data_IF_457162234103
#
_entry.id   IF_457162234103
#
_cell.length_a   1.000
_cell.length_b   1.000
_cell.length_c   1.000
_cell.angle_alpha   90.00
_cell.angle_beta   90.00
_cell.angle_gamma   90.00
#
_symmetry.space_group_name_H-M   'P 1'
#
loop_
_entity.id
_entity.type
_entity.pdbx_description
1 polymer ?
#
# COMPACT_ATOMS: atom_id res chain seq x y z
N UNK A 1 50.31 54.56 1.31
CA UNK A 1 50.41 54.00 1.26
C UNK A 1 49.28 52.76 0.65
N UNK A 2 48.22 52.65 0.17
CA UNK A 2 46.75 51.66 0.16
C UNK A 2 47.51 50.04 0.99
N UNK A 3 47.10 49.60 1.63
CA UNK A 3 47.38 48.59 2.15
C UNK A 3 46.74 47.78 1.02
N UNK A 4 47.61 46.45 0.58
CA UNK A 4 46.87 45.44 -0.29
C UNK A 4 46.34 44.89 0.77
N UNK A 5 45.24 44.98 0.51
CA UNK A 5 43.83 43.62 1.45
C UNK A 5 44.29 42.40 0.41
N UNK A 6 45.27 41.42 1.34
CA UNK A 6 45.23 40.06 0.87
C UNK A 6 43.71 39.77 1.13
N UNK A 7 43.05 39.55 0.16
CA UNK A 7 41.81 38.54 0.24
C UNK A 7 42.28 36.97 0.45
N UNK A 8 41.44 36.15 1.56
CA UNK A 8 41.86 35.12 2.12
C UNK A 8 41.76 33.89 1.32
N UNK A 9 42.75 32.94 1.58
CA UNK A 9 43.03 31.82 0.25
C UNK A 9 41.59 31.47 -0.09
N UNK A 10 40.24 31.05 1.38
CA UNK A 10 39.12 30.39 0.74
C UNK A 10 38.11 31.25 0.54
N UNK A 11 38.57 32.80 0.28
CA UNK A 11 37.48 33.42 -0.69
C UNK A 11 37.03 33.06 -1.82
N UNK A 12 37.98 32.71 -2.46
CA UNK A 12 36.87 32.22 -3.95
C UNK A 12 36.46 30.60 -3.81
N UNK A 13 36.78 29.76 -2.65
CA UNK A 13 36.07 28.92 -2.15
C UNK A 13 34.68 28.84 -2.66
N UNK A 14 34.41 30.09 -1.35
CA UNK A 14 33.03 30.12 -0.53
C UNK A 14 32.24 30.95 -1.77
N UNK A 15 32.94 31.89 -2.92
CA UNK A 15 32.66 32.49 -4.06
C UNK A 15 31.57 31.26 -5.07
N UNK A 16 32.78 30.62 -5.35
CA UNK A 16 32.20 29.30 -6.18
C UNK A 16 30.94 28.90 -5.43
N UNK A 17 31.37 28.53 -3.99
CA UNK A 17 30.02 27.66 -3.43
C UNK A 17 28.47 28.19 -3.40
N UNK A 18 28.77 29.59 -3.35
CA UNK A 18 27.86 30.21 -3.40
C UNK A 18 27.20 30.68 -4.46
N UNK A 19 27.79 30.95 -5.50
CA UNK A 19 27.29 30.92 -6.84
C UNK A 19 26.92 29.76 -7.70
N UNK A 20 27.51 28.65 -7.05
CA UNK A 20 26.43 26.96 -7.58
C UNK A 20 25.06 26.63 -6.50
N UNK A 21 25.16 27.59 -5.16
CA UNK A 21 24.23 26.67 -4.43
C UNK A 21 23.35 27.24 -4.20
N UNK A 22 23.12 28.47 -4.61
CA UNK A 22 22.32 29.80 -4.68
C UNK A 22 21.02 29.37 -5.71
N UNK A 23 21.81 29.37 -7.07
CA UNK A 23 20.73 28.92 -8.52
C UNK A 23 20.14 27.77 -8.17
N UNK A 24 20.96 26.17 -7.44
CA UNK A 24 20.48 25.44 -7.15
C UNK A 24 18.98 25.02 -5.99
N UNK A 25 19.41 26.00 -5.52
CA UNK A 25 18.34 26.32 -3.99
C UNK A 25 16.84 26.92 -4.48
N UNK A 26 17.47 28.30 -5.58
CA UNK A 26 16.37 29.03 -6.30
C UNK A 26 15.49 28.05 -6.89
N UNK A 27 16.09 27.53 -8.54
CA UNK A 27 15.45 25.83 -8.94
C UNK A 27 14.89 24.89 -7.93
N UNK A 28 15.67 24.38 -7.06
CA UNK A 28 14.36 23.68 -6.21
C UNK A 28 13.35 24.41 -5.91
N UNK A 29 13.46 25.60 -5.33
CA UNK A 29 12.26 26.65 -4.89
C UNK A 29 11.42 26.67 -5.87
N UNK A 30 11.58 26.87 -7.02
CA UNK A 30 10.34 26.86 -7.89
C UNK A 30 10.31 25.88 -8.70
N UNK A 31 10.74 24.56 -8.14
CA UNK A 31 10.56 22.98 -8.47
C UNK A 31 9.33 22.69 -7.74
N UNK A 32 9.66 23.04 -6.43
CA UNK A 32 9.45 22.77 -5.39
C UNK A 32 7.47 23.37 -5.11
N UNK A 33 7.44 24.98 -5.57
CA UNK A 33 6.88 25.44 -6.76
C UNK A 33 5.48 25.06 -7.58
N UNK A 34 6.16 24.75 -8.61
CA UNK A 34 5.50 24.30 -9.93
C UNK A 34 4.68 22.86 -9.59
N UNK A 35 5.95 22.31 -8.80
CA UNK A 35 5.28 20.62 -8.70
C UNK A 35 4.57 20.27 -7.64
N UNK A 36 4.21 21.75 -6.93
CA UNK A 36 3.63 21.54 -5.38
C UNK A 36 1.95 21.06 -5.61
N UNK A 37 2.26 20.08 -5.14
CA UNK A 37 1.23 18.71 -5.00
C UNK A 37 1.23 18.00 -6.14
N UNK A 38 2.06 17.10 -6.25
CA UNK A 38 2.61 16.29 -7.16
C UNK A 38 3.58 15.67 -7.21
N UNK A 39 4.06 16.04 -5.81
CA UNK A 39 5.13 14.39 -5.44
C UNK A 39 6.47 14.72 -6.26
N UNK A 40 6.89 15.33 -6.63
CA UNK A 40 8.35 15.34 -7.89
C UNK A 40 9.27 15.50 -6.52
N UNK A 41 9.89 14.73 -7.39
CA UNK A 41 12.10 14.54 -6.51
C UNK A 41 12.41 15.54 -6.63
N UNK A 42 13.00 16.14 -5.35
CA UNK A 42 14.01 17.20 -5.18
C UNK A 42 15.14 17.12 -6.65
N UNK A 43 15.13 18.35 -7.16
CA UNK A 43 15.42 18.17 -8.43
C UNK A 43 16.95 17.76 -7.90
N UNK A 44 17.55 18.62 -6.77
CA UNK A 44 19.07 18.53 -6.59
C UNK A 44 19.04 17.09 -6.05
N UNK A 45 18.25 16.15 -5.63
CA UNK A 45 18.33 15.03 -4.85
C UNK A 45 18.73 14.19 -6.70
N UNK A 46 17.31 14.84 -7.55
CA UNK A 46 17.75 13.77 -8.74
C UNK A 46 19.01 14.06 -9.73
N UNK A 47 19.01 15.43 -9.92
CA UNK A 47 20.78 15.84 -10.47
C UNK A 47 21.92 15.16 -9.30
N UNK A 48 21.91 14.99 -8.00
CA UNK A 48 22.82 14.16 -7.66
C UNK A 48 22.92 12.73 -7.72
N UNK A 49 21.94 12.15 -7.72
CA UNK A 49 21.45 10.83 -7.96
C UNK A 49 22.01 10.57 -9.96
N UNK A 50 21.65 11.48 -10.60
CA UNK A 50 22.24 11.39 -11.91
C UNK A 50 23.65 11.66 -12.00
N UNK A 51 24.42 12.38 -11.49
CA UNK A 51 26.02 12.66 -11.02
C UNK A 51 26.58 11.17 -10.28
N UNK A 52 25.83 10.78 -9.14
CA UNK A 52 26.33 9.14 -9.00
C UNK A 52 26.35 8.58 -9.89
N UNK A 53 27.62 8.16 -10.35
CA UNK A 53 28.00 7.13 -11.26
C UNK A 53 27.83 6.08 -10.58
N UNK A 54 26.88 4.99 -10.82
CA UNK A 54 26.46 3.73 -9.84
C UNK A 54 27.39 3.56 -9.77
N UNK A 55 27.95 2.81 -7.99
CA UNK A 55 29.22 1.88 -7.82
C UNK A 55 28.56 0.90 -8.99
N UNK A 56 29.77 0.34 -9.35
CA UNK A 56 29.92 -0.85 -10.69
C UNK A 56 28.83 -1.46 -10.24
N UNK A 57 27.87 -1.85 -10.50
CA UNK A 57 26.95 -3.15 -10.04
C UNK A 57 28.27 -4.34 -9.59
N UNK A 58 27.53 -4.65 -8.48
CA UNK A 58 28.82 -5.86 -7.84
C UNK A 58 28.66 -6.52 -9.03
N UNK A 59 29.52 -7.30 -9.50
CA UNK A 59 29.68 -8.08 -10.46
C UNK A 59 28.13 -9.15 -10.53
N UNK A 60 27.54 -9.22 -10.86
CA UNK A 60 26.82 -10.30 -10.80
C UNK A 60 26.69 -11.37 -10.69
N UNK A 61 26.51 -11.82 -9.26
CA UNK A 61 27.30 -12.93 -8.90
C UNK A 61 26.17 -13.83 -9.95
N UNK A 62 26.54 -14.82 -10.92
CA UNK A 62 26.00 -15.84 -11.66
C UNK A 62 25.03 -16.89 -10.84
N UNK A 63 25.40 -17.14 -10.10
CA UNK A 63 24.88 -17.60 -8.93
C UNK A 63 23.97 -17.56 -7.66
N UNK A 64 23.87 -16.04 -7.42
CA UNK A 64 22.94 -15.09 -6.57
C UNK A 64 21.95 -15.42 -7.41
N UNK A 65 20.32 -16.14 -6.60
CA UNK A 65 19.42 -15.98 -7.75
C UNK A 65 18.60 -14.59 -7.36
N UNK A 66 19.36 -13.92 -6.54
CA UNK A 66 18.63 -12.54 -6.18
C UNK A 66 19.12 -11.45 -7.61
N UNK A 67 20.28 -11.63 -8.21
CA UNK A 67 20.85 -11.30 -9.65
C UNK A 67 20.27 -11.21 -10.34
N UNK A 68 19.61 -12.32 -10.67
CA UNK A 68 18.92 -13.21 -11.94
C UNK A 68 17.64 -13.16 -12.21
N UNK A 69 17.03 -12.09 -10.88
CA UNK A 69 15.03 -11.90 -10.85
C UNK A 69 15.39 -10.52 -11.35
N UNK A 70 16.24 -9.33 -11.87
CA UNK A 70 15.46 -8.58 -12.12
C UNK A 70 15.55 -8.35 -13.76
N UNK A 71 14.50 -7.69 -13.77
CA UNK A 71 13.95 -7.30 -15.32
C UNK A 71 14.24 -5.86 -15.56
N UNK A 72 14.92 -6.21 -16.89
CA UNK A 72 15.47 -4.17 -17.69
C UNK A 72 14.41 -4.10 -17.98
N UNK A 73 14.40 -2.78 -18.29
CA UNK A 73 13.11 -1.65 -19.07
C UNK A 73 12.98 -2.52 -20.45
N UNK A 74 14.27 -3.42 -20.88
CA UNK A 74 14.67 -3.21 -22.40
C UNK A 74 14.01 -4.51 -22.31
N UNK A 75 13.69 -5.33 -21.47
CA UNK A 75 13.28 -6.55 -21.89
C UNK A 75 11.44 -6.64 -22.01
N UNK A 76 10.94 -6.00 -20.83
CA UNK A 76 9.94 -5.22 -20.70
C UNK A 76 9.06 -5.21 -21.97
N UNK A 77 9.97 -3.85 -22.73
CA UNK A 77 9.49 -3.12 -24.10
C UNK A 77 9.44 -3.95 -25.20
N UNK A 78 10.17 -5.32 -24.90
CA UNK A 78 10.18 -6.15 -26.05
C UNK A 78 9.51 -7.24 -26.30
N UNK A 79 8.77 -7.34 -24.95
CA UNK A 79 7.63 -8.16 -24.37
C UNK A 79 5.95 -7.55 -25.01
N UNK A 80 6.26 -5.80 -24.55
CA UNK A 80 4.75 -5.20 -25.08
C UNK A 80 3.80 -5.24 -26.20
N UNK A 81 4.53 -6.03 -26.64
CA UNK A 81 2.84 -6.16 -28.80
C UNK A 81 2.58 -7.72 -27.76
N UNK A 82 3.39 -8.88 -27.33
CA UNK A 82 3.07 -9.95 -26.84
C UNK A 82 2.15 -9.94 -25.84
N UNK A 83 1.87 -9.18 -25.10
CA UNK A 83 1.68 -8.85 -23.91
C UNK A 83 0.08 -8.38 -24.03
N UNK A 84 0.26 -7.51 -24.86
CA UNK A 84 -1.14 -6.90 -25.77
C UNK A 84 -2.10 -7.69 -26.14
N UNK A 85 -1.31 -8.38 -27.41
CA UNK A 85 -1.97 -9.24 -28.07
C UNK A 85 -3.09 -10.57 -27.28
N UNK A 86 -2.10 -10.91 -26.01
CA UNK A 86 -2.65 -12.09 -25.03
C UNK A 86 -3.64 -11.23 -23.89
N UNK A 87 -3.74 -9.86 -24.35
CA UNK A 87 -4.63 -9.23 -23.21
C UNK A 87 -3.92 -9.56 -21.65
N UNK A 88 -2.73 -9.67 -21.45
CA UNK A 88 -1.76 -9.05 -20.20
C UNK A 88 -1.63 -7.87 -19.79
N UNK A 89 -2.45 -7.47 -18.53
CA UNK A 89 -1.95 -6.17 -18.41
C UNK A 89 -0.64 -5.70 -17.96
N UNK A 90 0.00 -4.84 -18.12
CA UNK A 90 1.18 -4.36 -17.44
C UNK A 90 0.63 -3.19 -16.59
N UNK A 91 0.90 -2.84 -15.38
CA UNK A 91 1.18 -1.93 -14.30
C UNK A 91 2.54 -2.12 -13.73
N UNK A 92 2.64 -0.52 -13.26
CA UNK A 92 3.94 -0.19 -12.26
C UNK A 92 3.47 -0.31 -11.15
N UNK A 93 2.15 -0.04 -10.85
CA UNK A 93 1.71 -0.78 -9.72
C UNK A 93 0.51 -1.63 -10.12
N UNK A 94 -0.20 -2.47 -8.96
CA UNK A 94 -1.58 -3.09 -9.03
C UNK A 94 -2.59 -2.56 -9.43
N UNK A 95 -2.70 -1.47 -9.39
CA UNK A 95 -3.74 -0.57 -9.17
C UNK A 95 -4.41 -0.44 -10.89
N UNK A 96 -3.26 -0.55 -11.79
CA UNK A 96 -3.63 0.12 -12.92
C UNK A 96 -4.57 -0.88 -13.43
N UNK A 97 -4.60 -2.30 -13.43
CA UNK A 97 -5.51 -3.15 -13.88
C UNK A 97 -6.62 -3.37 -13.05
N UNK A 98 -6.54 -3.60 -12.02
CA UNK A 98 -8.14 -3.25 -10.99
C UNK A 98 -8.61 -2.57 -11.46
N UNK A 99 -7.83 -0.74 -11.98
CA UNK A 99 -9.02 0.06 -12.23
C UNK A 99 -9.97 -0.49 -13.55
N UNK A 100 -9.67 -1.27 -14.54
CA UNK A 100 -10.01 -1.72 -15.53
C UNK A 100 -11.19 -2.62 -15.28
N UNK A 101 -11.33 -3.23 -13.69
CA UNK A 101 -12.57 -3.88 -13.71
C UNK A 101 -13.10 -3.63 -12.10
N UNK A 102 -12.81 -2.20 -11.93
CA UNK A 102 -13.63 -1.85 -10.99
C UNK A 102 -14.74 -0.93 -11.32
N UNK A 103 -15.76 -1.11 -11.12
CA UNK A 103 -17.03 -0.59 -11.32
C UNK A 103 -17.26 0.55 -10.21
N UNK A 104 -17.80 1.66 -10.82
CA UNK A 104 -18.37 2.92 -10.19
C UNK A 104 -20.08 2.82 -10.20
N UNK A 105 -20.77 2.90 -8.60
CA UNK A 105 -21.85 2.66 -8.71
C UNK A 105 -22.54 4.14 -8.12
N UNK A 106 -23.61 4.26 -8.70
CA UNK A 106 -23.94 5.57 -8.55
C UNK A 106 -25.14 5.18 -6.93
N UNK A 107 -24.23 5.53 -5.88
CA UNK A 107 -25.08 5.63 -4.52
C UNK A 107 -26.33 7.01 -4.33
N UNK A 108 -27.04 7.11 -3.42
CA UNK A 108 -27.44 8.41 -2.97
C UNK A 108 -26.78 9.17 -2.38
N UNK A 109 -24.92 8.49 -2.61
CA UNK A 109 -24.12 9.42 -1.98
C UNK A 109 -22.98 9.83 -2.85
N UNK A 110 -23.31 9.51 -3.86
CA UNK A 110 -22.51 9.67 -5.76
C UNK A 110 -22.06 8.37 -5.82
N UNK A 111 -21.38 8.02 -7.04
CA UNK A 111 -20.45 7.22 -7.48
C UNK A 111 -19.18 6.72 -6.05
N UNK A 112 -19.37 5.31 -6.15
CA UNK A 112 -19.11 4.87 -5.52
C UNK A 112 -17.94 3.10 -6.39
N UNK A 113 -16.71 3.24 -5.85
CA UNK A 113 -16.06 2.28 -6.64
C UNK A 113 -16.43 0.74 -6.18
N UNK A 114 -16.48 -0.03 -7.20
CA UNK A 114 -16.91 -1.58 -6.73
C UNK A 114 -16.07 -2.55 -7.72
N UNK A 115 -15.32 -3.61 -6.70
CA UNK A 115 -14.72 -4.79 -7.72
C UNK A 115 -15.71 -5.63 -8.53
N UNK A 116 -15.63 -5.88 -9.87
CA UNK A 116 -15.82 -7.09 -10.34
C UNK A 116 -16.68 -8.61 -9.59
N UNK A 117 -17.50 -8.63 -10.09
CA UNK A 117 -17.70 -10.21 -9.20
C UNK A 117 -17.25 -10.93 -10.44
N UNK A 118 -16.82 -12.59 -8.95
CA UNK A 118 -16.11 -13.18 -10.43
C UNK A 118 -15.26 -12.89 -11.01
N UNK A 119 -14.26 -12.14 -10.62
CA UNK A 119 -13.00 -12.20 -10.52
C UNK A 119 -11.81 -13.21 -10.47
N UNK A 120 -11.10 -13.66 -11.16
CA UNK A 120 -9.97 -15.06 -10.67
C UNK A 120 -8.91 -14.13 -11.94
N UNK A 121 -7.86 -13.59 -11.16
CA UNK A 121 -6.60 -13.16 -11.86
C UNK A 121 -5.46 -13.37 -11.11
N UNK A 122 -4.23 -14.14 -11.72
CA UNK A 122 -3.32 -14.77 -11.48
C UNK A 122 -2.28 -12.99 -11.52
N UNK A 123 -1.77 -12.93 -10.68
CA UNK A 123 -1.07 -11.54 -10.58
C UNK A 123 0.36 -12.11 -10.21
N UNK A 124 1.23 -12.29 -11.43
CA UNK A 124 2.76 -12.02 -11.15
C UNK A 124 3.89 -11.07 -10.85
N UNK A 125 4.59 -10.65 -9.84
CA UNK A 125 5.20 -9.42 -9.28
C UNK A 125 6.80 -10.10 -9.90
N UNK A 126 7.26 -9.04 -10.53
CA UNK A 126 8.61 -8.94 -10.73
C UNK A 126 9.39 -7.83 -10.42
N UNK A 127 10.55 -7.90 -10.24
CA UNK A 127 11.48 -6.99 -9.35
C UNK A 127 12.48 -6.04 -10.55
N UNK A 128 12.08 -4.51 -10.44
CA UNK A 128 13.01 -3.92 -11.71
C UNK A 128 13.96 -3.07 -10.97
N UNK A 129 14.04 -3.21 -9.71
CA UNK A 129 15.05 -2.60 -8.84
C UNK A 129 15.95 -3.53 -8.00
N UNK A 130 17.49 -3.88 -7.86
CA UNK A 130 18.17 -4.44 -7.12
C UNK A 130 18.58 -3.45 -5.29
N UNK A 131 18.54 -2.20 -6.13
CA UNK A 131 18.58 -1.76 -4.17
C UNK A 131 17.06 -1.51 -3.62
N UNK A 132 16.44 -1.61 -4.39
CA UNK A 132 14.97 -1.19 -4.12
C UNK A 132 14.10 -2.09 -4.33
N UNK A 133 13.35 -3.06 -2.98
CA UNK A 133 13.10 -4.60 -3.14
C UNK A 133 11.26 -3.99 -2.98
N UNK A 134 10.87 -2.57 -2.99
CA UNK A 134 9.54 -2.24 -3.17
C UNK A 134 9.09 -1.75 -4.62
N UNK A 135 10.69 -1.23 -5.67
CA UNK A 135 10.32 -1.24 -6.93
C UNK A 135 10.24 -2.52 -7.60
N UNK A 136 8.68 -3.01 -7.90
CA UNK A 136 8.13 -4.15 -8.62
C UNK A 136 7.27 -3.72 -9.53
N UNK A 137 7.44 -4.15 -10.75
CA UNK A 137 6.14 -4.46 -11.96
C UNK A 137 5.15 -5.46 -11.37
N UNK A 138 3.64 -5.63 -11.78
CA UNK A 138 3.20 -6.62 -11.90
C UNK A 138 2.23 -7.10 -12.99
N UNK A 139 1.92 -8.00 -13.43
CA UNK A 139 1.31 -8.70 -14.61
C UNK A 139 -0.21 -9.14 -14.20
N UNK A 140 -1.14 -9.26 -15.15
CA UNK A 140 -2.79 -9.78 -14.36
C UNK A 140 -2.84 -10.22 -15.82
N UNK A 141 -2.99 -11.23 -15.27
CA UNK A 141 -3.76 -12.05 -16.42
C UNK A 141 -4.97 -12.99 -15.67
N UNK A 142 -6.38 -13.27 -16.61
CA UNK A 142 -7.05 -14.18 -16.37
C UNK A 142 -6.46 -15.65 -15.37
N UNK A 143 -6.67 -16.40 -14.90
CA UNK A 143 -6.15 -17.54 -14.25
C UNK A 143 -6.12 -19.15 -15.20
N UNK A 144 -7.22 -19.03 -15.95
CA UNK A 144 -7.20 -19.56 -17.34
C UNK A 144 -6.88 -19.61 -18.44
N UNK A 145 -6.32 -18.29 -18.39
CA UNK A 145 -6.15 -18.16 -19.61
C UNK A 145 -4.46 -18.60 -19.59
N UNK A 146 -3.98 -19.14 -20.96
CA UNK A 146 -2.74 -20.28 -21.85
C UNK A 146 -2.52 -18.51 -22.08
N UNK A 147 -1.63 -18.55 -21.88
CA UNK A 147 -0.14 -17.17 -22.74
C UNK A 147 0.65 -18.18 -23.87
N UNK A 148 1.33 -17.47 -24.25
CA UNK A 148 2.22 -17.66 -25.49
C UNK A 148 3.25 -17.79 -24.87
N UNK A 149 4.23 -19.35 -25.11
CA UNK A 149 5.12 -19.81 -24.81
C UNK A 149 6.37 -19.01 -24.26
N UNK A 150 6.48 -18.01 -25.43
CA UNK A 150 7.68 -17.05 -24.69
C UNK A 150 7.62 -16.17 -23.40
N UNK A 151 6.23 -15.76 -23.40
CA UNK A 151 5.97 -14.69 -22.24
C UNK A 151 5.60 -15.61 -21.07
N UNK A 152 5.31 -16.41 -21.19
CA UNK A 152 5.16 -17.60 -20.16
C UNK A 152 6.45 -18.03 -19.58
N UNK A 153 7.35 -18.55 -20.37
CA UNK A 153 8.57 -18.74 -19.83
C UNK A 153 9.51 -17.38 -19.12
N UNK A 154 9.02 -16.23 -19.72
CA UNK A 154 9.20 -14.90 -19.09
C UNK A 154 9.28 -14.42 -17.93
N UNK A 155 8.17 -14.71 -17.75
CA UNK A 155 7.72 -14.65 -16.55
C UNK A 155 7.65 -15.82 -15.36
N UNK A 156 7.99 -16.62 -15.53
CA UNK A 156 8.27 -17.90 -14.86
C UNK A 156 9.38 -18.04 -14.42
N UNK A 157 10.78 -17.19 -15.21
CA UNK A 157 11.99 -16.73 -15.52
C UNK A 157 12.37 -15.85 -14.27
N UNK A 158 11.11 -14.79 -14.08
CA UNK A 158 11.57 -13.82 -13.64
C UNK A 158 10.73 -13.01 -11.89
N UNK A 159 9.53 -14.21 -12.02
CA UNK A 159 8.73 -13.91 -11.51
C UNK A 159 9.78 -13.81 -9.66
N UNK A 160 9.28 -13.58 -8.58
CA UNK A 160 9.46 -13.53 -7.30
C UNK A 160 8.51 -13.87 -6.72
N UNK A 161 7.23 -13.22 -7.18
CA UNK A 161 5.85 -13.98 -6.74
C UNK A 161 4.83 -14.29 -7.39
N UNK A 162 3.92 -14.85 -7.40
CA UNK A 162 2.73 -15.44 -8.04
C UNK A 162 1.50 -15.20 -6.80
N UNK A 163 0.74 -14.41 -7.13
CA UNK A 163 -0.54 -14.43 -6.18
C UNK A 163 -2.06 -14.82 -6.88
N UNK A 164 -2.90 -15.47 -6.19
CA UNK A 164 -4.37 -15.49 -6.83
C UNK A 164 -4.78 -14.37 -6.27
N UNK A 165 -5.52 -13.45 -6.90
CA UNK A 165 -6.64 -12.64 -6.67
C UNK A 165 -8.35 -12.45 -6.86
N UNK A 166 -8.78 -13.32 -5.88
CA UNK A 166 -10.18 -13.40 -6.46
C UNK A 166 -11.10 -12.73 -6.03
N UNK A 167 -12.63 -12.72 -6.27
CA UNK A 167 -13.65 -12.13 -5.86
C UNK A 167 -14.63 -12.96 -6.11
N UNK A 168 -15.81 -13.57 -5.08
CA UNK A 168 -16.57 -14.16 -5.24
C UNK A 168 -18.07 -13.00 -5.60
N UNK A 169 -19.33 -14.06 -6.17
CA UNK A 169 -20.05 -13.19 -7.12
C UNK A 169 -20.95 -11.92 -6.29
N UNK A 170 -20.86 -11.45 -5.20
CA UNK A 170 -21.09 -10.11 -4.84
C UNK A 170 -19.40 -9.05 -4.92
N UNK A 171 -18.46 -9.53 -5.53
CA UNK A 171 -17.84 -8.76 -5.88
C UNK A 171 -16.51 -8.74 -4.44
N UNK A 172 -16.66 -9.36 -3.64
CA UNK A 172 -15.78 -9.49 -2.40
C UNK A 172 -14.94 -10.26 -2.90
N UNK A 173 -13.41 -9.76 -1.88
CA UNK A 173 -12.60 -10.69 -2.00
C UNK A 173 -12.70 -11.81 -1.48
N UNK A 174 -12.26 -12.90 -2.21
CA UNK A 174 -12.57 -14.27 -1.60
C UNK A 174 -11.51 -14.38 -0.35
N UNK A 175 -12.79 -15.21 0.89
CA UNK A 175 -11.94 -15.60 1.53
C UNK A 175 -11.91 -16.89 2.10
N UNK A 176 -10.81 -17.75 2.79
CA UNK A 176 -10.36 -18.91 2.70
C UNK A 176 -10.03 -19.66 4.22
N UNK A 177 -10.58 -20.27 4.90
CA UNK A 177 -11.22 -21.54 3.93
C UNK A 177 -12.76 -20.87 4.07
N UNK A 178 -13.60 -20.97 2.99
CA UNK A 178 -15.29 -20.89 2.73
C UNK A 178 -15.67 -21.58 4.48
N UNK A 179 -16.51 -20.25 4.78
CA UNK A 179 -17.96 -20.22 5.64
C UNK A 179 -18.98 -20.02 5.80
N UNK A 180 -19.92 -20.97 6.18
CA UNK A 180 -21.11 -21.16 6.65
C UNK A 180 -22.03 -19.75 7.40
N UNK A 181 -20.85 -19.56 8.47
CA UNK A 181 -21.08 -19.03 9.97
C UNK A 181 -22.25 -17.97 9.92
N UNK A 182 -22.85 -17.84 11.03
CA UNK A 182 -24.14 -17.24 10.61
C UNK A 182 -23.65 -15.82 11.13
N UNK A 183 -22.77 -15.71 11.47
CA UNK A 183 -21.60 -14.14 12.29
C UNK A 183 -21.12 -14.04 11.31
N UNK A 184 -21.52 -12.51 10.91
CA UNK A 184 -20.26 -11.87 9.97
C UNK A 184 -19.10 -10.73 10.38
N UNK A 185 -18.58 -11.32 10.12
CA UNK A 185 -17.35 -10.42 10.88
C UNK A 185 -16.57 -9.34 9.33
N UNK A 186 -17.32 -8.09 8.86
CA UNK A 186 -16.53 -7.12 7.81
C UNK A 186 -15.22 -7.05 8.41
N UNK A 187 -14.31 -7.10 7.18
CA UNK A 187 -12.93 -6.75 6.77
C UNK A 187 -13.02 -5.60 5.85
N UNK A 188 -13.02 -4.07 6.38
CA UNK A 188 -13.44 -2.91 5.44
C UNK A 188 -12.16 -2.51 5.13
N UNK A 189 -11.89 -1.34 4.48
CA UNK A 189 -10.60 -0.81 3.95
C UNK A 189 -10.34 -0.52 2.46
N UNK A 190 -9.33 -0.12 2.30
CA UNK A 190 -8.36 0.20 0.91
C UNK A 190 -7.93 -1.00 0.01
N UNK A 191 -6.86 -1.20 -0.40
CA UNK A 191 -5.87 -1.81 -1.27
C UNK A 191 -4.83 -2.75 -0.33
N UNK A 192 -5.03 -2.31 1.00
CA UNK A 192 -4.40 -3.09 2.37
C UNK A 192 -5.34 -4.18 2.94
N UNK A 193 -6.54 -4.10 2.96
CA UNK A 193 -7.75 -4.32 3.48
C UNK A 193 -7.95 -5.35 2.64
N UNK A 194 -7.96 -5.30 1.12
CA UNK A 194 -8.39 -6.11 0.06
C UNK A 194 -7.38 -7.39 -0.05
N UNK A 195 -5.75 -6.80 0.34
CA UNK A 195 -4.92 -7.85 0.59
C UNK A 195 -4.18 -8.02 -1.09
N UNK A 196 -3.97 -6.91 -1.50
CA UNK A 196 -3.56 -6.81 -3.24
C UNK A 196 -2.57 -7.86 -3.30
N UNK A 197 -1.74 -7.76 -2.84
CA UNK A 197 -0.42 -8.09 -2.99
C UNK A 197 0.01 -9.40 -2.34
N UNK A 198 -1.05 -10.27 -2.05
CA UNK A 198 -1.58 -11.39 -1.36
C UNK A 198 -1.90 -12.02 -1.49
N UNK A 199 -1.99 -13.70 -1.98
CA UNK A 199 -2.20 -14.30 -2.04
C UNK A 199 -4.07 -14.70 -1.21
N UNK A 200 -4.90 -15.22 -2.10
CA UNK A 200 -6.40 -15.34 -1.40
C UNK A 200 -6.35 -16.07 -0.09
N UNK A 201 -5.62 -16.84 0.22
CA UNK A 201 -5.16 -17.17 1.18
C UNK A 201 -4.52 -16.97 2.40
N UNK A 202 -3.66 -15.74 1.98
CA UNK A 202 -3.27 -14.96 2.85
C UNK A 202 -3.39 -13.74 3.61
N UNK A 203 -5.12 -13.04 2.75
CA UNK A 203 -5.25 -12.01 3.45
C UNK A 203 -6.02 -11.84 4.84
N UNK A 204 -5.83 -11.26 5.41
CA UNK A 204 -6.69 -10.61 6.65
C UNK A 204 -7.87 -11.53 7.28
N UNK A 205 -8.35 -11.26 6.40
CA UNK A 205 -10.06 -12.23 5.98
C UNK A 205 -9.53 -13.70 6.33
N UNK A 206 -8.77 -14.36 5.51
CA UNK A 206 -8.41 -15.42 5.53
C UNK A 206 -7.62 -15.97 6.77
N UNK A 207 -7.34 -15.11 7.00
CA UNK A 207 -6.05 -15.51 8.16
C UNK A 207 -7.01 -15.87 9.26
N UNK A 208 -7.81 -15.07 9.89
CA UNK A 208 -8.89 -14.70 10.52
C UNK A 208 -9.87 -15.78 10.54
N UNK A 209 -10.42 -15.91 9.12
CA UNK A 209 -11.04 -17.38 8.99
C UNK A 209 -10.62 -18.76 9.23
N UNK A 210 -9.65 -19.22 9.24
CA UNK A 210 -8.79 -20.32 8.95
C UNK A 210 -8.34 -20.52 10.62
N UNK A 211 -8.03 -19.27 11.38
CA UNK A 211 -8.11 -19.61 13.00
C UNK A 211 -9.31 -19.44 13.96
N UNK A 212 -10.74 -18.70 13.34
CA UNK A 212 -12.15 -18.89 13.95
C UNK A 212 -13.02 -18.98 13.01
N UNK A 213 -13.71 -20.49 13.11
CA UNK A 213 -14.01 -21.09 12.44
C UNK A 213 -15.37 -21.04 12.57
N UNK A 214 -16.01 -20.30 13.95
CA UNK A 214 -17.24 -19.78 14.66
C UNK A 214 -18.21 -18.78 14.17
N UNK A 215 -17.03 -17.84 13.02
CA UNK A 215 -17.79 -17.06 12.60
C UNK A 215 -17.14 -16.90 11.29
N UNK A 216 -17.86 -16.05 9.63
CA UNK A 216 -17.93 -15.68 8.72
C UNK A 216 -17.27 -14.43 8.82
N UNK A 217 -15.58 -14.51 8.04
CA UNK A 217 -15.16 -13.43 7.69
C UNK A 217 -15.36 -13.06 6.46
N UNK A 218 -16.02 -11.84 6.01
CA UNK A 218 -16.05 -11.15 4.74
C UNK A 218 -15.09 -9.93 4.21
N UNK A 219 -14.47 -10.07 3.10
CA UNK A 219 -13.04 -9.22 2.94
C UNK A 219 -14.14 -8.16 1.50
N UNK A 220 -14.73 -7.18 2.42
CA UNK A 220 -15.19 -5.75 1.26
C UNK A 220 -14.00 -4.85 1.10
N UNK A 221 -12.74 -5.29 1.35
CA UNK A 221 -11.57 -4.27 1.15
C UNK A 221 -11.40 -4.03 -0.62
N UNK A 222 -11.18 -2.47 -0.78
CA UNK A 222 -11.36 -2.29 -2.56
C UNK A 222 -10.29 -1.53 -2.90
N UNK A 223 -9.43 -1.75 -3.48
CA UNK A 223 -8.20 -1.66 -4.45
C UNK A 223 -8.41 0.07 -4.52
N UNK A 224 -7.70 1.34 -4.17
CA UNK A 224 -8.03 2.44 -4.35
C UNK A 224 -8.62 3.60 -3.66
N UNK A 225 -10.20 2.25 -3.01
CA UNK A 225 -11.08 3.16 -2.17
C UNK A 225 -10.18 4.39 -1.32
N UNK A 226 -10.92 5.20 -1.14
CA UNK A 226 -10.91 6.17 -0.15
C UNK A 226 -12.29 5.77 1.18
N UNK A 227 -12.06 6.68 2.20
CA UNK A 227 -12.87 6.42 3.04
C UNK A 227 -14.26 6.59 2.41
N UNK A 228 -14.47 7.21 1.62
CA UNK A 228 -16.22 7.27 1.13
C UNK A 228 -16.81 6.01 -0.07
N UNK A 229 -15.98 5.22 -0.45
CA UNK A 229 -16.17 4.57 -1.29
C UNK A 229 -16.01 3.06 -0.24
N UNK A 230 -15.62 3.27 0.53
CA UNK A 230 -15.51 2.03 1.58
C UNK A 230 -16.91 2.31 2.55
N UNK A 231 -17.20 3.30 3.02
CA UNK A 231 -18.73 3.67 3.61
C UNK A 231 -19.81 2.87 2.63
N UNK A 232 -19.68 3.13 1.24
CA UNK A 232 -20.52 2.59 0.56
C UNK A 232 -20.55 0.83 0.23
N UNK A 233 -19.39 0.58 0.56
CA UNK A 233 -19.05 -1.25 -0.02
C UNK A 233 -19.63 -1.36 1.84
N UNK A 234 -19.75 -0.84 2.98
CA UNK A 234 -20.23 -1.24 4.32
C UNK A 234 -22.08 -1.18 4.27
N UNK A 235 -22.74 -0.06 3.79
CA UNK A 235 -23.65 0.37 3.63
C UNK A 235 -24.70 -1.21 2.32
N UNK A 236 -23.32 -1.59 1.48
CA UNK A 236 -23.72 -2.06 0.58
C UNK A 236 -23.80 -3.97 1.43
N UNK A 237 -22.62 -4.19 2.15
CA UNK A 237 -22.79 -5.27 3.12
C UNK A 237 -23.87 -5.81 4.18
N UNK A 238 -24.22 -3.92 4.83
CA UNK A 238 -25.39 -4.32 5.74
C UNK A 238 -26.47 -4.58 4.75
N UNK A 239 -26.88 -4.37 3.81
CA UNK A 239 -27.95 -4.78 3.17
C UNK A 239 -28.17 -6.29 2.58
N UNK A 240 -26.86 -6.86 2.52
CA UNK A 240 -26.42 -8.12 2.23
C UNK A 240 -26.92 -9.13 3.48
N UNK A 241 -26.16 -8.68 4.51
CA UNK A 241 -25.77 -9.45 5.84
C UNK A 241 -26.54 -8.95 6.71
N UNK A 242 -27.79 -8.07 6.38
CA UNK A 242 -28.82 -7.38 7.76
C UNK A 242 -29.02 -8.54 8.86
N UNK A 243 -28.76 -7.89 9.80
CA UNK A 243 -28.62 -8.55 11.43
C UNK A 243 -27.73 -9.73 11.80
N UNK A 244 -26.89 -9.69 10.63
CA UNK A 244 -25.73 -11.00 11.16
C UNK A 244 -24.31 -10.59 11.08
N UNK A 245 -24.29 -9.08 11.11
CA UNK A 245 -23.02 -8.21 10.99
C UNK A 245 -22.57 -7.87 12.80
N UNK A 246 -21.60 -8.90 12.95
CA UNK A 246 -21.44 -8.84 14.33
C UNK A 246 -19.99 -8.05 15.02
N UNK A 247 -19.10 -7.83 13.58
CA UNK A 247 -17.95 -6.94 13.83
C UNK A 247 -17.87 -6.29 12.62
N UNK A 248 -17.28 -4.86 12.61
CA UNK A 248 -16.15 -4.36 11.73
C UNK A 248 -14.75 -4.20 12.08
N UNK A 249 -14.09 -4.71 11.32
CA UNK A 249 -12.43 -4.61 11.39
C UNK A 249 -12.24 -3.44 10.24
N UNK A 250 -12.02 -2.40 10.41
CA UNK A 250 -12.09 -1.29 9.28
C UNK A 250 -10.30 -0.71 8.99
N UNK A 251 -9.65 -1.41 8.21
CA UNK A 251 -8.40 -0.67 7.92
C UNK A 251 -8.32 0.68 7.30
N UNK A 252 -7.79 1.56 7.93
CA UNK A 252 -7.41 3.00 7.37
C UNK A 252 -5.69 2.91 7.43
N UNK A 253 -6.02 3.50 5.75
CA UNK A 253 -4.55 3.66 5.29
C UNK A 253 -4.32 5.58 5.01
N UNK A 254 -3.45 5.96 4.25
CA UNK A 254 -2.92 7.33 4.49
C UNK A 254 -3.62 7.94 3.46
N UNK A 255 -4.43 6.51 2.25
CA UNK A 255 -5.21 7.55 0.77
C UNK A 255 -6.33 7.87 1.27
N UNK A 256 -6.63 7.22 2.83
CA UNK A 256 -8.51 7.38 2.97
C UNK A 256 -8.85 9.10 3.47
N UNK A 257 -7.93 10.10 3.72
CA UNK A 257 -8.09 11.01 3.80
C UNK A 257 -7.65 12.12 2.82
N UNK A 258 -6.93 11.22 1.79
CA UNK A 258 -5.98 12.34 0.51
C UNK A 258 -6.61 12.96 -0.64
N UNK A 259 -7.57 12.04 -1.26
CA UNK A 259 -8.54 12.27 -2.36
C UNK A 259 -9.97 12.92 -2.49
N UNK A 260 -9.54 14.04 -1.66
CA UNK A 260 -10.55 14.96 -1.91
C UNK A 260 -12.03 14.37 -1.58
N UNK A 261 -12.40 12.82 -0.91
CA UNK A 261 -14.32 12.29 -1.02
C UNK A 261 -14.48 12.78 0.36
N UNK A 262 -15.91 12.83 0.32
CA UNK A 262 -17.06 13.12 1.50
C UNK A 262 -16.35 12.55 2.68
N UNK A 263 -15.76 12.26 3.16
CA UNK A 263 -14.90 11.89 4.38
C UNK A 263 -13.28 12.54 4.43
N UNK A 264 -13.58 14.19 4.89
CA UNK A 264 -12.08 14.60 4.59
C UNK A 264 -11.36 14.75 5.89
N UNK A 265 -11.98 14.69 7.17
CA UNK A 265 -11.47 14.39 8.34
C UNK A 265 -11.58 13.12 9.10
N UNK A 266 -10.87 12.72 10.02
CA UNK A 266 -10.87 11.86 11.33
C UNK A 266 -12.39 12.05 11.58
N UNK A 267 -12.57 13.13 12.15
CA UNK A 267 -14.24 13.15 12.86
C UNK A 267 -15.18 12.49 12.12
N UNK A 268 -15.53 12.72 10.72
CA UNK A 268 -16.61 12.30 9.69
C UNK A 268 -16.60 11.09 9.46
N UNK A 269 -15.73 10.55 9.37
CA UNK A 269 -15.06 9.15 9.40
C UNK A 269 -15.65 8.24 10.77
N UNK A 270 -14.91 8.82 12.24
CA UNK A 270 -15.49 7.96 13.30
C UNK A 270 -16.59 8.18 13.25
N UNK A 271 -17.73 9.28 13.18
CA UNK A 271 -18.62 9.53 13.62
C UNK A 271 -19.80 8.89 12.85
N UNK A 272 -19.62 9.04 11.74
CA UNK A 272 -19.66 7.44 10.61
C UNK A 272 -19.59 5.92 11.11
N UNK A 273 -18.49 5.62 11.02
CA UNK A 273 -18.72 4.61 11.70
C UNK A 273 -19.33 3.88 13.15
N UNK A 274 -19.60 5.42 13.84
CA UNK A 274 -20.47 4.93 15.11
C UNK A 274 -21.58 4.91 15.05
N UNK A 275 -22.27 6.06 13.72
CA UNK A 275 -23.63 5.91 13.66
C UNK A 275 -23.99 4.12 12.39
N UNK A 276 -22.76 3.84 11.85
CA UNK A 276 -23.30 2.43 11.46
C UNK A 276 -23.58 1.45 12.18
N UNK A 277 -22.12 1.43 13.45
CA UNK A 277 -22.63 0.44 14.29
C UNK A 277 -23.84 0.24 15.23
N UNK A 278 -24.31 1.88 15.24
CA UNK A 278 -25.69 1.82 16.13
C UNK A 278 -26.88 1.65 14.74
N UNK A 279 -26.98 1.74 14.26
CA UNK A 279 -27.63 1.27 12.74
C UNK A 279 -28.17 -0.33 12.56
N UNK A 280 -26.56 -0.67 12.65
CA UNK A 280 -26.69 -2.23 11.98
C UNK A 280 -26.68 -3.23 13.09
N UNK A 281 -26.81 -2.89 14.74
CA UNK A 281 -26.53 -3.52 15.72
C UNK A 281 -25.42 -4.15 16.46
N UNK A 282 -24.26 -3.73 15.30
CA UNK A 282 -22.42 -4.16 15.07
C UNK A 282 -22.10 -4.39 16.68
N UNK A 283 -21.88 -5.28 17.28
CA UNK A 283 -21.23 -5.72 18.89
C UNK A 283 -20.25 -4.60 18.66
N UNK A 284 -19.03 -5.05 18.05
CA UNK A 284 -17.46 -4.41 17.97
C UNK A 284 -17.35 -3.79 17.05
N UNK A 285 -16.37 -2.87 16.79
CA UNK A 285 -15.89 -1.96 15.63
C UNK A 285 -13.98 -1.95 16.07
N UNK A 286 -13.19 -2.33 15.03
CA UNK A 286 -11.71 -2.38 15.58
C UNK A 286 -10.98 -1.22 14.11
N UNK A 287 -10.61 -0.42 14.90
CA UNK A 287 -9.63 0.41 13.69
C UNK A 287 -8.18 -0.35 13.91
N UNK A 288 -8.19 -0.47 12.86
CA UNK A 288 -6.22 -0.53 12.47
C UNK A 288 -6.08 0.48 11.16
N UNK A 289 -4.60 1.24 12.50
CA UNK A 289 -4.24 2.29 11.73
C UNK A 289 -3.16 1.52 11.05
N UNK A 290 -2.73 1.66 9.24
CA UNK A 290 -2.22 1.35 8.68
C UNK A 290 -1.37 2.45 7.76
N UNK A 291 0.05 3.10 8.26
CA UNK A 291 0.56 3.77 7.50
C UNK A 291 1.21 3.08 6.19
N UNK A 292 1.88 3.87 5.39
CA UNK A 292 3.10 3.61 4.28
C UNK A 292 4.47 3.36 4.65
N UNK A 293 5.36 2.35 4.63
CA UNK A 293 6.37 1.74 4.68
C UNK A 293 7.56 3.22 5.08
N UNK A 294 7.45 3.84 3.98
CA UNK A 294 8.00 5.14 4.23
C UNK A 294 7.62 6.05 5.64
N UNK A 295 6.85 5.86 6.23
CA UNK A 295 6.48 6.26 7.80
C UNK A 295 6.77 5.30 8.71
N UNK A 296 7.08 4.44 8.67
CA UNK A 296 7.64 3.36 9.69
C UNK A 296 9.33 3.05 10.00
N UNK A 297 9.34 3.43 8.45
CA UNK A 297 10.71 3.07 8.75
C UNK A 297 11.69 3.96 7.89
N UNK A 298 12.33 5.17 8.30
CA UNK A 298 13.00 6.06 7.89
C UNK A 298 14.03 6.01 7.34
N UNK A 299 14.91 4.90 7.34
CA UNK A 299 16.28 4.92 6.98
C UNK A 299 15.56 4.10 5.03
N UNK A 300 14.11 3.91 4.86
CA UNK A 300 13.53 3.55 3.37
C UNK A 300 12.66 5.03 2.70
N UNK A 301 12.89 5.81 3.53
CA UNK A 301 12.44 7.39 2.84
C UNK A 301 13.60 7.92 2.90
N UNK A 302 14.85 7.64 3.65
CA UNK A 302 16.26 7.88 2.90
C UNK A 302 16.52 7.66 1.27
N UNK A 303 16.46 6.16 1.25
CA UNK A 303 16.86 5.96 -0.06
C UNK A 303 16.39 6.43 -1.46
N UNK A 304 14.45 6.73 -1.37
CA UNK A 304 13.61 7.29 -2.03
C UNK A 304 13.42 8.72 -2.31
N UNK A 305 13.95 9.51 -0.93
CA UNK A 305 13.66 10.89 -1.35
C UNK A 305 12.45 11.02 -1.76
N UNK A 306 11.09 10.61 -1.42
CA UNK A 306 9.68 10.54 -1.50
C UNK A 306 9.30 10.41 -0.48
N UNK A 307 8.47 11.63 0.32
CA UNK A 307 7.34 11.21 0.88
C UNK A 307 6.59 11.99 -0.31
N UNK A 308 5.27 11.00 -0.68
CA UNK A 308 3.70 11.62 -1.12
C UNK A 308 3.08 12.29 -0.48
N UNK A 309 3.01 11.67 0.83
CA UNK A 309 2.08 12.65 2.02
C UNK A 309 3.28 13.43 2.51
N UNK A 310 2.20 14.14 3.05
CA UNK A 310 2.44 15.83 4.18
C UNK A 310 2.73 14.61 5.52
N UNK A 311 3.62 13.97 5.99
CA UNK A 311 4.38 12.84 7.23
C UNK A 311 3.61 13.64 8.48
N UNK A 312 4.03 14.92 8.50
CA UNK A 312 3.43 16.03 9.88
C UNK A 312 1.57 15.58 9.84
N UNK A 313 1.18 15.68 8.99
CA UNK A 313 -0.38 16.16 8.79
C UNK A 313 -0.82 14.59 9.07
N UNK A 314 -0.12 13.47 8.43
CA UNK A 314 -0.57 12.08 8.75
C UNK A 314 -0.49 11.81 9.98
N UNK A 315 0.66 12.24 10.99
CA UNK A 315 0.79 11.60 11.89
C UNK A 315 -0.29 12.57 13.42
N UNK A 316 -0.20 13.62 12.45
CA UNK A 316 -1.52 14.15 13.53
C UNK A 316 -2.96 13.85 13.51
N UNK A 317 -3.01 13.45 12.35
CA UNK A 317 -4.57 12.89 11.66
C UNK A 317 -4.71 11.11 12.44
N UNK A 318 -3.78 10.79 12.18
CA UNK A 318 -3.00 9.39 12.41
C UNK A 318 -3.67 9.49 13.75
N UNK A 319 -3.30 10.40 15.40
CA UNK A 319 -3.32 10.08 16.66
C UNK A 319 -4.32 10.99 16.78
N UNK A 320 -5.08 12.06 16.01
CA UNK A 320 -6.15 11.73 16.44
C UNK A 320 -7.43 11.30 15.79
N UNK A 321 -7.32 10.59 15.21
CA UNK A 321 -8.34 9.08 14.75
C UNK A 321 -8.21 8.09 15.42
N UNK A 322 -7.39 7.63 16.35
CA UNK A 322 -7.40 6.90 17.37
C UNK A 322 -7.91 7.01 18.40
N UNK A 323 -7.14 8.73 18.80
CA UNK A 323 -7.73 8.97 19.95
C UNK A 323 -9.69 9.08 19.60
N UNK A 324 -9.83 10.02 19.14
CA UNK A 324 -11.50 9.76 18.57
C UNK A 324 -12.26 8.14 18.69
N UNK A 325 -11.72 7.40 17.87
CA UNK A 325 -11.97 6.08 17.91
C UNK A 325 -12.35 5.28 19.13
N UNK A 326 -11.28 5.76 20.03
CA UNK A 326 -11.01 5.11 21.40
C UNK A 326 -11.85 5.42 22.65
N UNK A 327 -12.38 7.15 22.04
CA UNK A 327 -13.39 7.83 22.89
C UNK A 327 -14.91 7.31 22.43
N UNK A 328 -15.08 6.82 21.26
CA UNK A 328 -16.49 6.21 20.47
C UNK A 328 -16.43 4.57 21.14
N UNK A 329 -15.78 4.15 21.38
CA UNK A 329 -15.12 2.81 22.50
C UNK A 329 -15.03 1.96 20.94
N UNK A 330 -14.16 1.62 20.40
CA UNK A 330 -13.64 1.15 19.53
C UNK A 330 -12.68 0.55 20.02
N UNK A 331 -12.28 -0.51 19.42
CA UNK A 331 -10.85 -1.15 19.79
C UNK A 331 -9.67 -0.57 18.59
N UNK A 332 -8.36 -0.12 18.76
CA UNK A 332 -7.49 0.44 18.25
C UNK A 332 -6.41 -0.31 17.74
N UNK A 333 -5.72 -0.56 16.96
CA UNK A 333 -4.62 -1.26 16.47
C UNK A 333 -4.07 -0.29 15.70
N UNK A 334 -2.44 0.04 16.55
CA UNK A 334 -1.22 0.71 15.62
C UNK A 334 -0.57 -0.14 14.88
N UNK A 335 -0.54 -0.16 13.84
CA UNK A 335 0.90 -0.78 12.71
C UNK A 335 1.78 -0.31 13.30
N UNK A 336 2.13 1.12 13.64
CA UNK A 336 3.51 1.51 13.82
C UNK A 336 3.90 0.87 15.19
N UNK A 337 3.45 0.20 15.92
CA UNK A 337 3.59 -0.21 17.77
C UNK A 337 4.20 -1.84 17.05
N UNK A 338 3.37 -2.20 15.51
CA UNK A 338 3.94 -3.76 15.18
C UNK A 338 4.87 -3.68 14.62
N UNK A 339 5.62 -2.77 13.98
CA UNK A 339 6.54 -2.49 13.24
C UNK A 339 7.51 -2.11 14.37
N UNK A 340 7.79 -1.50 15.58
CA UNK A 340 8.26 -1.25 16.78
C UNK A 340 8.58 -2.36 17.17
N UNK A 341 7.68 -3.28 17.58
CA UNK A 341 8.01 -4.57 18.30
C UNK A 341 8.71 -5.68 17.50
N UNK A 342 8.51 -5.19 15.68
CA UNK A 342 8.99 -6.71 14.92
C UNK A 342 11.04 -5.51 14.83
N UNK A 343 11.40 -4.91 14.88
CA UNK A 343 12.51 -3.68 14.99
C UNK A 343 13.15 -4.18 16.15
N UNK A 344 12.48 -4.38 18.01
CA UNK A 344 13.16 -4.94 18.43
C UNK A 344 13.13 -6.56 18.74
N UNK A 345 12.42 -7.04 18.19
CA UNK A 345 12.25 -8.59 18.27
C UNK A 345 13.47 -9.44 16.72
N UNK A 346 13.22 -8.80 15.79
CA UNK A 346 14.44 -9.02 14.80
C UNK A 346 16.08 -8.02 14.75
N UNK A 347 15.97 -7.56 16.19
CA UNK A 347 17.71 -6.89 16.34
C UNK A 347 18.04 -6.16 15.46
N UNK A 348 16.98 -5.73 14.30
CA UNK A 348 17.54 -4.85 13.32
C UNK A 348 16.71 -3.93 12.68
N UNK A 349 17.16 -2.41 12.71
CA UNK A 349 16.49 -1.55 11.86
C UNK A 349 15.47 -1.77 10.79
N UNK A 350 15.91 -3.07 10.13
CA UNK A 350 15.21 -3.13 8.49
C UNK A 350 14.16 -4.42 8.81
N UNK A 351 14.76 -5.03 10.28
CA UNK A 351 13.35 -6.37 10.50
C UNK A 351 12.11 -6.17 10.15
N UNK A 352 11.45 -4.76 10.08
CA UNK A 352 10.24 -4.22 9.77
C UNK A 352 9.37 -4.66 7.92
N UNK A 353 10.94 -4.27 7.20
CA UNK A 353 10.67 -4.81 6.22
C UNK A 353 9.81 -5.71 5.55
N UNK A 354 10.21 -7.20 6.37
CA UNK A 354 9.53 -8.71 6.11
C UNK A 354 8.01 -8.12 6.39
N UNK A 355 7.03 -7.23 7.24
CA UNK A 355 6.32 -6.99 7.04
C UNK A 355 5.28 -6.38 5.97
N UNK A 356 5.79 -6.18 4.96
CA UNK A 356 5.42 -5.56 3.70
C UNK A 356 5.76 -5.58 2.25
N UNK A 357 5.39 -5.95 1.56
CA UNK A 357 5.51 -6.91 0.54
C UNK A 357 5.90 -5.44 -0.74
N UNK A 358 5.56 -4.39 -0.46
CA UNK A 358 6.25 -2.89 -1.12
C UNK A 358 5.86 -2.22 -0.20
N UNK A 359 5.52 -0.97 -1.24
CA UNK A 359 5.68 0.53 0.13
C UNK A 359 4.51 0.85 0.75
N UNK A 360 3.05 -0.18 0.13
CA UNK A 360 2.16 -0.38 0.99
C UNK A 360 1.09 -1.09 1.82
N UNK A 361 1.66 -2.19 0.68
CA UNK A 361 0.60 -3.57 1.11
C UNK A 361 1.53 -4.31 2.20
N UNK A 362 0.79 -5.02 3.01
CA UNK A 362 1.65 -5.95 3.96
C UNK A 362 2.05 -7.26 3.12
N UNK A 363 2.85 -7.96 3.75
CA UNK A 363 3.21 -9.35 3.39
C UNK A 363 2.11 -10.02 4.59
N UNK A 364 2.39 -11.23 4.32
CA UNK A 364 1.50 -12.54 5.03
C UNK A 364 2.07 -12.61 6.03
N UNK A 365 3.48 -12.40 6.57
CA UNK A 365 3.88 -12.12 7.71
C UNK A 365 3.29 -10.44 8.26
N UNK A 366 3.10 -9.42 7.44
CA UNK A 366 2.70 -8.54 8.36
C UNK A 366 1.07 -8.70 8.92
N UNK A 367 0.53 -9.85 7.79
CA UNK A 367 -0.90 -9.65 7.94
C UNK A 367 -0.90 -10.54 9.28
N UNK A 368 -0.07 -11.46 9.92
CA UNK A 368 -0.28 -12.50 10.85
C UNK A 368 0.11 -11.67 12.16
N UNK A 369 1.14 -10.34 11.67
CA UNK A 369 1.61 -9.99 13.09
C UNK A 369 -0.36 -8.77 13.94
N UNK A 370 -1.37 -8.42 12.49
CA UNK A 370 -2.06 -7.85 12.78
C UNK A 370 -2.88 -8.79 13.38
N UNK A 371 -3.50 -10.20 12.95
CA UNK A 371 -3.75 -11.28 13.29
C UNK A 371 -3.84 -11.55 14.63
N UNK A 372 -2.37 -11.24 15.47
CA UNK A 372 -1.73 -12.01 16.53
C UNK A 372 -2.30 -10.54 17.52
N UNK A 373 -1.58 -9.33 16.96
CA UNK A 373 -2.77 -8.11 17.52
C UNK A 373 -3.93 -8.34 18.35
N UNK A 374 -5.03 -8.61 16.81
CA UNK A 374 -6.36 -8.68 17.26
C UNK A 374 -7.20 -9.76 18.15
N UNK A 375 -6.21 -11.02 17.97
CA UNK A 375 -6.33 -12.00 19.25
C UNK A 375 -5.77 -11.58 20.73
N UNK A 376 -4.83 -11.19 20.98
CA UNK A 376 -4.49 -10.80 21.97
C UNK A 376 -5.57 -9.61 22.82
N UNK A 377 -5.72 -8.41 21.68
CA UNK A 377 -6.81 -7.23 22.16
C UNK A 377 -7.93 -8.45 22.28
N UNK A 378 -8.85 -9.20 22.17
CA UNK A 378 -9.81 -10.13 21.86
C UNK A 378 -9.79 -11.10 23.63
N UNK A 379 -8.50 -11.22 23.85
CA UNK A 379 -8.35 -11.85 25.28
C UNK A 379 -8.16 -11.17 26.37
N UNK A 380 -7.98 -9.90 26.24
CA UNK A 380 -7.80 -8.71 27.54
C UNK A 380 -9.35 -7.88 27.61
N UNK A 381 -10.07 -8.20 26.93
CA UNK A 381 -11.41 -7.92 26.87
C UNK A 381 -12.33 -9.08 27.57
#
# INVERSE_FOLDING_TARGET
>A
MPASGHRPWWFPIVVVLAATAVPLLVAEGIHSLASGYLGGTSLVFSLLESMRTPPPAPAADPHDPASQMIVRASDIKALLPAMKASGVGLGNSPFSELKTEEASVNSEKGPCLEQKPNLRKKVTYLRTNLYNPFDQMSFFVDEDRTLPAELQAFLDRYAFRIVRHSTNEAGERTTLPKSDAPRVVLVAGDSVANGLAIDDSETLSSQLQARDPTRRYVNIGIARAAAADITCALDRAAARYHGAIDEVIYVLCENDFDQGGKYSSPEELIDWLTAYRSRESVKRTTLIVTPLIYNTIPEVTRIRGHSHYNWPTFLAERTRVMELARKQGMSVIDFVDITAAERVSGRSQFAPLALYVDHAHWSPTGVSRVVAALEQQAAAQ
#
